data_IF_328231333769
#
_entry.id   IF_328231333769
#
_cell.length_a   1.000
_cell.length_b   1.000
_cell.length_c   1.000
_cell.angle_alpha   90.00
_cell.angle_beta   90.00
_cell.angle_gamma   90.00
#
_symmetry.space_group_name_H-M   'P 1'
#
loop_
_entity.id
_entity.type
_entity.pdbx_description
1 polymer ?
#
# COMPACT_ATOMS: atom_id res chain seq x y z
N UNK A 1 -9.62 31.68 -0.27
CA UNK A 1 -8.46 30.74 -0.19
C UNK A 1 -7.28 30.57 -1.14
N UNK A 2 -6.25 31.41 -0.19
CA UNK A 2 -4.93 31.55 -0.81
C UNK A 2 -4.04 30.62 -1.85
N UNK A 3 -4.27 30.97 -3.20
CA UNK A 3 -3.46 30.03 -4.23
C UNK A 3 -1.81 30.18 -3.76
N UNK A 4 -1.27 31.15 -3.34
CA UNK A 4 -0.10 31.14 -3.28
C UNK A 4 0.10 29.85 -1.67
N UNK A 5 -0.72 29.99 -0.88
CA UNK A 5 -0.27 28.71 0.37
C UNK A 5 -0.95 27.65 -0.11
N UNK A 6 -1.50 27.14 -1.27
CA UNK A 6 -1.16 26.16 -1.59
C UNK A 6 0.01 25.50 -2.49
N UNK A 7 0.01 26.41 -3.49
CA UNK A 7 1.91 26.15 -4.25
C UNK A 7 3.34 26.28 -3.04
N UNK A 8 2.87 27.01 -1.94
CA UNK A 8 3.78 26.95 -0.66
C UNK A 8 3.71 25.57 0.19
N UNK A 9 2.61 24.92 0.09
CA UNK A 9 2.42 23.69 1.09
C UNK A 9 2.69 22.41 -0.19
N UNK A 10 2.59 22.68 -1.51
CA UNK A 10 3.08 21.77 -2.68
C UNK A 10 4.48 21.10 -2.43
N UNK A 11 5.37 22.81 -2.71
CA UNK A 11 6.48 22.74 -2.98
C UNK A 11 7.25 21.97 -1.65
N UNK A 12 6.58 22.35 -0.63
CA UNK A 12 7.27 21.93 0.70
C UNK A 12 6.95 19.95 0.78
N UNK A 13 5.78 19.85 0.55
CA UNK A 13 5.46 18.48 0.33
C UNK A 13 6.69 17.65 -0.77
N UNK A 14 7.16 17.84 -2.35
CA UNK A 14 7.63 17.68 -2.61
C UNK A 14 9.10 17.32 -2.23
N UNK A 15 9.43 18.67 -1.22
CA UNK A 15 11.02 18.77 -0.73
C UNK A 15 10.92 17.83 0.05
N UNK A 16 10.07 17.64 0.95
CA UNK A 16 9.15 16.52 2.33
C UNK A 16 10.11 14.72 1.35
N UNK A 17 9.47 14.61 0.82
CA UNK A 17 9.33 13.83 -0.27
C UNK A 17 10.77 13.12 -0.71
N UNK A 18 11.53 14.08 -1.51
CA UNK A 18 12.68 13.94 -1.62
C UNK A 18 13.85 14.18 -0.28
N UNK A 19 13.55 14.66 0.59
CA UNK A 19 14.03 14.60 2.17
C UNK A 19 14.19 13.03 2.47
N UNK A 20 12.98 12.62 2.38
CA UNK A 20 12.71 11.04 3.02
C UNK A 20 13.41 9.68 2.62
N UNK A 21 14.14 9.94 1.04
CA UNK A 21 14.82 9.17 0.46
C UNK A 21 16.32 9.09 0.70
N UNK A 22 16.69 10.48 1.30
CA UNK A 22 18.05 10.73 1.54
C UNK A 22 18.12 10.67 3.55
N UNK A 23 17.37 11.43 3.87
CA UNK A 23 17.13 11.70 5.61
C UNK A 23 15.81 11.29 6.25
N UNK A 24 15.42 10.32 5.60
CA UNK A 24 13.93 9.70 6.41
C UNK A 24 13.95 10.20 7.93
N UNK A 25 14.67 9.85 8.84
CA UNK A 25 14.32 10.45 10.39
C UNK A 25 13.85 11.88 10.30
N UNK A 26 14.39 12.63 9.90
CA UNK A 26 14.64 13.85 10.22
C UNK A 26 13.26 14.19 9.46
N UNK A 27 12.86 13.78 8.04
CA UNK A 27 11.86 14.39 7.74
C UNK A 27 10.38 13.64 8.08
N UNK A 28 10.26 12.66 8.78
CA UNK A 28 9.30 11.70 9.35
C UNK A 28 8.73 12.91 11.16
N UNK A 29 10.41 13.51 11.71
CA UNK A 29 10.46 14.17 12.61
C UNK A 29 9.47 15.54 12.07
N UNK A 30 9.70 16.02 11.31
CA UNK A 30 9.06 17.31 10.43
C UNK A 30 7.74 16.79 10.06
N UNK A 31 7.30 16.08 10.12
CA UNK A 31 5.86 15.15 9.54
C UNK A 31 4.69 15.20 11.28
N UNK A 32 5.58 14.62 11.48
CA UNK A 32 5.41 14.98 12.85
C UNK A 32 4.40 15.84 13.72
N UNK A 33 5.40 17.23 13.21
CA UNK A 33 5.26 18.69 14.22
C UNK A 33 4.12 19.51 13.23
N UNK A 34 3.64 18.31 12.05
CA UNK A 34 1.95 19.43 11.12
C UNK A 34 1.43 18.53 10.60
N UNK A 35 0.36 18.79 10.72
CA UNK A 35 -0.82 17.71 10.44
C UNK A 35 -0.88 18.31 8.44
N UNK A 36 -0.47 17.33 7.76
CA UNK A 36 -0.44 17.61 6.07
C UNK A 36 -1.37 16.22 5.78
N UNK A 37 -2.43 16.27 6.21
CA UNK A 37 -3.47 15.20 5.39
C UNK A 37 -3.89 15.60 3.92
N UNK A 38 -3.77 16.69 3.50
CA UNK A 38 -3.89 16.80 1.87
C UNK A 38 -2.92 16.20 1.35
N UNK A 39 -1.50 15.92 1.83
CA UNK A 39 -0.43 15.59 1.37
C UNK A 39 -0.92 14.09 1.25
N UNK A 40 -0.84 13.71 2.04
CA UNK A 40 -1.36 11.85 2.24
C UNK A 40 -2.40 11.70 0.88
N UNK A 41 -3.52 11.83 0.60
CA UNK A 41 -3.99 11.91 -0.30
C UNK A 41 -3.76 12.21 -1.32
N UNK A 42 -3.22 12.88 -2.28
CA UNK A 42 -2.09 13.49 -3.25
C UNK A 42 -0.99 12.22 -3.30
N UNK A 43 -0.63 11.78 -2.48
CA UNK A 43 0.66 10.47 -2.42
C UNK A 43 -0.03 9.58 -2.94
N UNK A 44 -1.16 9.42 -2.43
CA UNK A 44 -2.15 7.96 -2.13
C UNK A 44 -2.44 8.06 -3.74
N UNK A 45 -3.36 9.19 -4.58
CA UNK A 45 -3.54 9.27 -6.06
C UNK A 45 -2.62 9.18 -7.09
N UNK A 46 -1.32 9.51 -6.36
CA UNK A 46 -0.11 9.41 -7.10
C UNK A 46 0.77 8.24 -7.07
N UNK A 47 0.46 7.69 -6.36
CA UNK A 47 0.96 6.48 -6.10
C UNK A 47 0.25 5.06 -7.23
N UNK A 48 -1.29 5.91 -6.82
CA UNK A 48 -2.28 4.81 -8.02
C UNK A 48 -2.16 5.14 -9.36
N UNK A 49 -1.62 6.47 -9.75
CA UNK A 49 -1.67 6.48 -10.88
C UNK A 49 0.49 6.12 -11.34
N UNK A 50 0.88 6.24 -10.72
CA UNK A 50 2.54 5.27 -11.04
C UNK A 50 2.05 4.03 -11.01
N UNK A 51 1.00 3.39 -10.11
CA UNK A 51 0.75 1.78 -10.66
C UNK A 51 0.27 1.52 -11.53
N UNK A 52 -0.92 1.94 -11.83
CA UNK A 52 -1.64 2.03 -13.24
C UNK A 52 -0.92 2.06 -14.32
N UNK A 53 -0.22 3.18 -14.82
CA UNK A 53 1.36 3.70 -15.70
C UNK A 53 2.10 2.23 -15.71
N UNK A 54 2.78 1.98 -14.41
CA UNK A 54 3.23 0.81 -14.78
C UNK A 54 2.51 -0.24 -14.93
N UNK A 55 1.43 -0.63 -14.71
CA UNK A 55 0.76 -2.04 -15.40
C UNK A 55 0.42 -1.73 -16.77
N UNK A 56 0.38 -0.76 -17.52
CA UNK A 56 -0.13 -0.30 -18.89
C UNK A 56 1.54 -0.39 -19.55
N UNK A 57 3.02 0.24 -18.83
CA UNK A 57 3.87 0.38 -19.54
C UNK A 57 4.67 -1.23 -19.47
N UNK A 58 4.76 -1.95 -18.13
CA UNK A 58 5.08 -3.28 -17.96
C UNK A 58 4.95 -4.01 -19.13
N UNK A 59 6.15 -4.45 -19.92
CA UNK A 59 5.82 -5.69 -20.94
C UNK A 59 4.96 -7.13 -20.84
N UNK A 60 4.49 -7.25 -21.91
CA UNK A 60 3.48 -7.98 -21.81
C UNK A 60 3.55 -9.61 -21.64
N UNK A 61 5.21 -9.64 -22.08
CA UNK A 61 6.13 -11.05 -21.61
C UNK A 61 6.54 -11.20 -19.87
N UNK A 62 6.23 -10.37 -19.46
CA UNK A 62 6.87 -10.11 -17.12
C UNK A 62 5.93 -10.45 -16.82
N UNK A 63 4.74 -9.43 -17.25
CA UNK A 63 3.40 -9.25 -16.41
C UNK A 63 2.43 -11.19 -16.62
N UNK A 64 1.91 -11.62 -15.46
CA UNK A 64 0.98 -12.70 -16.03
C UNK A 64 0.13 -11.98 -15.58
N UNK A 65 -0.55 -10.49 -15.45
CA UNK A 65 -2.28 -10.02 -15.78
C UNK A 65 -2.23 -9.35 -17.38
N UNK A 66 -2.72 -10.20 -17.75
CA UNK A 66 -3.46 -9.87 -18.84
C UNK A 66 -4.01 -8.06 -19.18
N UNK A 67 -3.48 -7.34 -19.82
CA UNK A 67 -4.34 -6.09 -19.42
C UNK A 67 -6.16 -5.95 -20.21
N UNK A 68 -6.15 -6.98 -21.13
CA UNK A 68 -7.42 -6.89 -21.31
C UNK A 68 -8.43 -7.05 -20.30
N UNK A 69 -8.19 -7.55 -18.80
CA UNK A 69 -8.91 -7.93 -17.73
C UNK A 69 -8.99 -6.88 -16.52
N UNK A 70 -7.93 -6.12 -16.68
CA UNK A 70 -7.82 -5.01 -15.69
C UNK A 70 -8.64 -3.77 -15.81
N UNK A 71 -9.72 -4.31 -15.05
CA UNK A 71 -10.61 -3.73 -14.31
C UNK A 71 -10.06 -2.39 -13.38
N UNK A 72 -9.99 -1.14 -13.84
CA UNK A 72 -9.47 -0.19 -13.35
C UNK A 72 -9.70 -0.21 -11.94
N UNK A 73 -11.20 -0.47 -11.75
CA UNK A 73 -11.95 0.02 -10.31
C UNK A 73 -11.20 -1.16 -9.20
N UNK A 74 -11.44 -2.21 -9.66
CA UNK A 74 -10.42 -3.35 -9.28
C UNK A 74 -8.99 -2.91 -8.83
N UNK A 75 -8.40 -2.77 -9.66
CA UNK A 75 -6.88 -2.43 -9.45
C UNK A 75 -6.69 -1.35 -8.20
N UNK A 76 -7.36 -0.19 -8.21
CA UNK A 76 -7.78 0.67 -7.16
C UNK A 76 -8.31 0.46 -5.56
N UNK A 77 -9.21 -0.90 -6.17
CA UNK A 77 -9.67 -1.24 -4.96
C UNK A 77 -8.74 -2.54 -4.50
N UNK A 78 -7.58 -3.75 -5.04
CA UNK A 78 -7.17 -3.87 -4.23
C UNK A 78 -5.33 -3.40 -4.37
N UNK A 79 -5.59 -2.17 -4.19
CA UNK A 79 -4.11 -0.95 -3.58
C UNK A 79 -4.55 -0.23 -2.63
N UNK A 80 -5.77 -0.07 -2.64
CA UNK A 80 -6.11 0.92 -1.50
C UNK A 80 -6.73 -0.10 0.16
N UNK A 81 -7.07 -0.53 -0.16
CA UNK A 81 -7.93 -1.49 0.90
C UNK A 81 -6.54 -2.21 1.66
N UNK A 82 -5.55 -2.77 1.06
CA UNK A 82 -4.91 -3.50 1.96
C UNK A 82 -3.62 -2.41 2.57
N UNK A 83 -3.82 -0.86 1.88
CA UNK A 83 -2.88 -0.06 2.07
C UNK A 83 -3.86 0.64 3.62
N UNK A 84 -5.02 0.64 3.69
CA UNK A 84 -5.59 1.37 4.15
C UNK A 84 -6.02 0.65 5.64
N UNK A 85 -5.95 -1.09 5.41
CA UNK A 85 -6.13 -2.00 6.37
C UNK A 85 -4.93 -1.72 7.43
N UNK A 86 -3.91 -1.92 6.53
CA UNK A 86 -2.32 -1.78 7.05
C UNK A 86 -2.37 -0.83 7.94
N UNK A 87 -2.66 0.77 7.39
CA UNK A 87 -2.74 2.13 8.53
C UNK A 87 -3.62 1.70 9.59
N UNK A 88 -4.82 0.63 9.61
CA UNK A 88 -5.57 0.61 10.25
C UNK A 88 -4.98 -0.53 11.54
N UNK A 89 -4.52 -1.57 10.60
CA UNK A 89 -3.46 -2.83 11.78
C UNK A 89 -2.54 -2.05 12.64
N UNK A 90 -1.71 -1.11 12.05
CA UNK A 90 -0.79 -0.26 12.83
C UNK A 90 -0.96 0.33 13.64
N UNK A 91 -2.29 1.53 13.18
CA UNK A 91 -2.51 2.37 14.50
C UNK A 91 -2.91 1.81 15.68
N UNK A 92 -3.88 0.38 15.13
CA UNK A 92 -4.30 -0.41 16.52
C UNK A 92 -3.25 -0.79 17.49
N UNK A 93 -2.32 -1.69 16.39
CA UNK A 93 -1.74 -1.90 17.33
C UNK A 93 -0.72 -0.94 17.51
N UNK A 94 -0.09 0.29 17.43
CA UNK A 94 0.50 1.17 18.33
C UNK A 94 -0.35 2.27 19.50
N UNK A 95 -1.72 2.13 19.23
CA UNK A 95 -2.88 2.20 20.44
C UNK A 95 -2.51 1.40 22.09
N UNK A 96 -2.41 0.09 21.32
CA UNK A 96 -2.18 -0.96 22.20
C UNK A 96 -0.78 -1.10 23.37
N UNK A 97 0.40 -0.48 22.41
CA UNK A 97 1.48 -0.30 22.66
C UNK A 97 2.12 1.15 23.38
N UNK A 98 1.06 2.03 23.45
CA UNK A 98 0.91 3.30 24.16
C UNK A 98 1.76 4.14 22.96
N UNK A 99 1.43 4.01 21.77
CA UNK A 99 1.67 4.77 20.50
C UNK A 99 1.27 6.30 21.07
N UNK A 100 2.41 7.01 20.86
CA UNK A 100 1.94 8.63 20.53
C UNK A 100 1.35 8.73 19.38
N UNK A 101 1.51 8.23 17.87
CA UNK A 101 1.08 8.80 16.58
C UNK A 101 -0.51 8.34 16.93
N UNK A 102 -1.15 9.69 15.99
CA UNK A 102 -2.81 9.99 15.65
C UNK A 102 -2.89 8.89 14.14
N UNK A 103 -3.54 8.40 14.16
CA UNK A 103 -4.04 7.95 12.57
C UNK A 103 -3.64 8.50 12.03
N UNK A 104 -4.12 9.66 11.76
CA UNK A 104 -3.92 10.62 10.19
C UNK A 104 -2.15 11.22 10.35
N UNK A 105 -1.31 11.10 11.45
CA UNK A 105 0.00 11.20 10.74
C UNK A 105 0.40 10.03 10.22
N UNK A 106 -0.09 8.49 10.79
CA UNK A 106 0.14 7.12 10.63
C UNK A 106 0.28 6.96 9.07
N UNK A 107 -1.22 6.89 8.66
CA UNK A 107 -1.82 7.17 7.15
C UNK A 107 -0.50 8.38 5.97
N UNK A 108 -0.35 9.62 6.59
CA UNK A 108 0.13 10.55 5.79
C UNK A 108 1.80 9.99 5.94
N UNK A 109 2.42 9.45 7.06
CA UNK A 109 3.61 8.77 6.84
C UNK A 109 3.86 7.93 6.29
N UNK A 110 2.86 6.61 5.99
CA UNK A 110 2.97 5.36 5.57
C UNK A 110 2.88 5.88 3.47
N UNK A 111 1.73 6.79 3.08
CA UNK A 111 1.93 7.58 1.63
C UNK A 111 3.16 8.16 1.23
N UNK A 112 4.11 8.73 2.79
CA UNK A 112 5.38 8.98 2.43
C UNK A 112 6.30 8.16 1.87
N UNK A 113 5.97 7.06 2.80
CA UNK A 113 7.10 5.57 2.86
C UNK A 113 6.90 4.95 1.35
N UNK A 114 5.61 5.34 0.64
CA UNK A 114 5.42 4.37 -0.67
C UNK A 114 6.66 5.84 -2.09
N UNK A 115 7.13 6.61 -1.49
CA UNK A 115 8.47 7.41 -2.56
C UNK A 115 8.72 6.68 -2.90
N UNK A 116 10.08 5.83 -2.86
CA UNK A 116 10.60 5.01 -3.31
C UNK A 116 9.95 4.35 -4.53
N UNK A 117 9.23 3.80 -4.18
CA UNK A 117 8.01 3.00 -5.30
C UNK A 117 7.44 3.79 -6.54
N UNK A 118 7.04 4.99 -5.76
CA UNK A 118 6.49 6.15 -7.03
C UNK A 118 7.98 6.94 -7.59
N UNK A 119 9.04 6.91 -7.27
CA UNK A 119 10.28 7.47 -8.04
C UNK A 119 10.85 6.32 -9.06
N UNK A 120 11.00 5.21 -8.60
CA UNK A 120 11.84 3.97 -9.47
C UNK A 120 10.68 3.02 -9.94
N UNK A 121 9.59 3.03 -9.54
CA UNK A 121 8.86 2.39 -10.79
C UNK A 121 8.50 2.62 -12.04
N UNK A 122 8.71 4.27 -12.26
CA UNK A 122 8.13 4.14 -13.72
C UNK A 122 9.89 3.94 -14.40
N UNK A 123 10.69 4.36 -13.88
CA UNK A 123 12.08 4.19 -15.11
C UNK A 123 11.98 2.25 -14.67
N UNK A 124 11.62 1.76 -13.67
CA UNK A 124 11.80 0.14 -14.41
C UNK A 124 11.30 -0.46 -14.65
N UNK A 125 9.60 0.19 -14.89
CA UNK A 125 8.75 -0.39 -16.38
C UNK A 125 9.72 0.39 -17.51
N UNK A 126 10.08 1.37 -17.77
CA UNK A 126 10.46 1.25 -18.95
C UNK A 126 11.77 0.48 -19.22
N UNK A 127 12.09 0.21 -18.33
CA UNK A 127 13.45 -0.95 -18.71
C UNK A 127 12.86 -2.00 -18.74
N UNK A 128 11.75 -2.67 -18.26
CA UNK A 128 11.19 -3.81 -18.73
C UNK A 128 10.24 -4.03 -20.12
N UNK A 129 10.61 -3.04 -21.04
CA UNK A 129 10.38 -3.36 -22.05
C UNK A 129 11.44 -3.30 -23.30
N UNK A 130 12.54 -2.99 -22.72
CA UNK A 130 13.96 -3.17 -23.05
C UNK A 130 14.10 -4.67 -23.01
N UNK A 131 14.15 -5.01 -21.80
CA UNK A 131 14.57 -6.41 -21.57
C UNK A 131 13.61 -7.52 -21.83
N UNK A 132 14.66 -8.67 -21.74
CA UNK A 132 14.15 -10.48 -22.41
C UNK A 132 13.36 -11.20 -21.36
N UNK A 133 12.92 -11.96 -21.84
CA UNK A 133 12.17 -12.97 -20.67
C UNK A 133 13.66 -14.18 -19.99
N UNK A 134 14.47 -13.52 -20.70
CA UNK A 134 15.53 -14.62 -19.85
C UNK A 134 16.41 -13.17 -18.74
N UNK A 135 15.93 -11.61 -18.48
CA UNK A 135 16.40 -10.78 -17.43
C UNK A 135 15.57 -10.84 -16.94
N UNK A 136 14.52 -11.26 -16.71
CA UNK A 136 13.12 -11.03 -15.39
C UNK A 136 13.56 -11.32 -13.75
N UNK A 137 14.58 -12.67 -13.85
CA UNK A 137 15.08 -12.36 -12.64
C UNK A 137 16.04 -11.08 -11.84
N UNK A 138 16.67 -9.85 -13.14
CA UNK A 138 17.36 -8.68 -13.03
C UNK A 138 15.69 -8.08 -12.24
N UNK A 139 15.18 -7.65 -13.10
CA UNK A 139 13.72 -6.89 -12.86
C UNK A 139 13.20 -7.30 -11.73
N UNK A 140 12.86 -8.70 -11.28
CA UNK A 140 12.89 -9.24 -9.78
C UNK A 140 12.90 -8.73 -8.88
N UNK A 141 14.62 -8.47 -8.81
CA UNK A 141 15.82 -8.30 -8.04
C UNK A 141 15.63 -6.78 -7.90
N UNK A 142 15.21 -6.11 -8.75
CA UNK A 142 15.28 -4.47 -8.89
C UNK A 142 14.06 -4.11 -7.45
N UNK A 143 12.95 -4.84 -8.39
CA UNK A 143 11.66 -4.40 -7.52
C UNK A 143 11.37 -4.65 -6.60
N UNK A 144 12.36 -5.91 -5.54
CA UNK A 144 12.64 -6.36 -4.53
C UNK A 144 13.36 -5.16 -3.97
N UNK A 145 14.36 -4.58 -4.35
CA UNK A 145 15.02 -3.76 -3.76
C UNK A 145 14.34 -2.24 -2.90
N UNK A 146 13.82 -2.00 -4.08
CA UNK A 146 12.52 -0.92 -4.24
C UNK A 146 11.28 -1.17 -2.94
N UNK A 147 11.05 -2.27 -2.64
CA UNK A 147 9.95 -2.80 -1.74
C UNK A 147 10.82 -3.00 -0.12
N UNK A 148 11.96 -3.35 -0.28
CA UNK A 148 12.34 -3.30 1.07
C UNK A 148 13.00 -1.97 1.53
N UNK A 149 13.08 -0.93 0.49
CA UNK A 149 13.28 0.45 0.81
C UNK A 149 11.88 1.02 1.52
N UNK A 150 11.18 0.54 0.89
CA UNK A 150 9.44 0.97 0.91
C UNK A 150 9.26 0.54 3.05
N UNK A 151 9.73 -0.55 2.99
CA UNK A 151 9.56 -1.74 4.54
C UNK A 151 10.34 -1.04 5.74
N UNK A 152 11.81 -0.70 4.93
CA UNK A 152 12.55 0.36 5.97
C UNK A 152 11.98 1.35 6.63
N UNK A 153 11.53 2.41 5.53
CA UNK A 153 11.02 3.80 5.42
C UNK A 153 9.34 3.53 6.35
N UNK A 154 8.87 2.59 6.61
CA UNK A 154 7.31 2.05 7.31
C UNK A 154 7.78 1.65 8.52
N UNK A 155 9.80 0.59 8.48
CA UNK A 155 9.77 1.14 10.23
C UNK A 155 10.63 2.14 10.92
N UNK A 156 11.00 2.59 9.69
CA UNK A 156 11.39 4.00 10.52
C UNK A 156 10.32 5.03 10.97
N UNK A 157 9.68 5.22 9.96
CA UNK A 157 8.19 6.10 10.56
C UNK A 157 7.52 5.75 12.04
N UNK A 158 7.34 3.98 11.96
CA UNK A 158 6.63 3.20 13.26
C UNK A 158 7.71 4.47 14.29
N UNK A 159 8.86 4.27 14.22
CA UNK A 159 9.93 4.30 15.32
C UNK A 159 9.80 5.87 15.76
N UNK A 160 10.04 6.54 14.32
CA UNK A 160 9.96 8.43 14.48
C UNK A 160 8.55 9.05 15.47
N UNK A 161 7.44 7.92 14.88
CA UNK A 161 6.23 9.05 14.86
C UNK A 161 5.51 8.50 16.49
N UNK A 162 5.88 7.67 16.87
CA UNK A 162 5.57 7.11 17.96
C UNK A 162 6.78 6.71 19.13
N UNK A 163 7.89 7.54 19.01
CA UNK A 163 9.27 7.51 19.95
C UNK A 163 9.69 6.25 20.31
N UNK A 164 9.45 5.29 19.90
CA UNK A 164 10.21 4.20 20.44
C UNK A 164 11.42 4.02 20.11
N UNK A 165 11.97 3.13 21.05
CA UNK A 165 13.35 2.67 21.19
C UNK A 165 13.79 1.19 20.04
N UNK A 166 14.83 1.10 19.37
CA UNK A 166 14.58 0.12 18.29
C UNK A 166 14.07 -1.25 18.66
N UNK A 167 14.34 -1.83 19.79
CA UNK A 167 13.78 -3.53 20.33
C UNK A 167 12.36 -2.84 20.17
N UNK A 168 11.53 -2.16 21.03
CA UNK A 168 10.10 -1.65 21.26
C UNK A 168 9.41 -1.42 19.64
N UNK A 169 9.96 -0.70 18.95
CA UNK A 169 9.89 -0.64 17.17
C UNK A 169 10.05 -2.12 16.61
N UNK A 170 10.50 -3.02 16.72
CA UNK A 170 11.05 -4.49 16.03
C UNK A 170 9.15 -5.12 16.61
N UNK A 171 8.96 -5.20 17.40
CA UNK A 171 7.83 -5.74 18.63
C UNK A 171 7.00 -5.20 17.89
N UNK A 172 6.35 -4.15 18.30
CA UNK A 172 5.37 -3.58 17.23
C UNK A 172 5.03 -3.52 16.09
N UNK A 173 6.47 -3.59 15.00
CA UNK A 173 6.39 -3.98 13.52
C UNK A 173 5.73 -5.07 13.00
N UNK A 174 6.15 -6.40 14.28
CA UNK A 174 6.05 -7.65 13.93
C UNK A 174 4.30 -7.71 14.62
N UNK A 175 3.99 -7.45 15.45
CA UNK A 175 2.43 -7.39 15.92
C UNK A 175 1.46 -7.09 15.06
N UNK A 176 2.28 -5.47 14.30
CA UNK A 176 1.56 -5.19 13.36
C UNK A 176 1.34 -6.08 11.68
N UNK A 177 2.24 -6.61 11.97
CA UNK A 177 2.38 -7.44 10.73
C UNK A 177 1.08 -8.70 11.02
N UNK A 178 1.76 -9.02 11.83
CA UNK A 178 1.10 -10.35 12.61
C UNK A 178 -0.86 -9.95 12.73
N UNK A 179 -1.33 -8.89 12.65
CA UNK A 179 -2.67 -8.37 13.22
C UNK A 179 -2.83 -8.33 11.57
N UNK A 180 -2.71 -7.16 10.78
CA UNK A 180 -2.58 -7.45 9.22
C UNK A 180 -2.96 -8.66 8.61
N UNK A 181 -1.51 -10.12 8.94
CA UNK A 181 -2.18 -10.85 8.21
C UNK A 181 -3.49 -11.86 9.03
N UNK A 182 -3.76 -11.82 10.53
CA UNK A 182 -4.57 -12.32 11.29
C UNK A 182 -6.36 -11.51 10.45
N UNK A 183 -6.20 -10.63 10.40
CA UNK A 183 -6.92 -9.62 9.76
C UNK A 183 -7.35 -10.17 8.00
N UNK A 184 -6.53 -9.99 7.05
CA UNK A 184 -7.17 -10.73 6.17
C UNK A 184 -7.12 -11.98 6.13
N UNK A 185 -6.58 -12.96 7.07
CA UNK A 185 -6.80 -14.04 7.14
C UNK A 185 -8.54 -14.61 7.42
N UNK A 186 -8.76 -14.22 8.16
CA UNK A 186 -10.59 -13.77 8.82
C UNK A 186 -11.45 -13.18 7.72
N UNK A 187 -10.72 -12.69 6.25
CA UNK A 187 -11.74 -11.45 5.99
C UNK A 187 -11.63 -12.67 4.69
N UNK A 188 -10.42 -13.52 4.68
CA UNK A 188 -10.37 -14.98 3.51
C UNK A 188 -11.37 -15.86 3.91
N UNK A 189 -11.43 -15.90 5.03
CA UNK A 189 -12.60 -16.86 5.73
C UNK A 189 -13.68 -16.92 5.34
N UNK A 190 -13.89 -16.01 5.99
CA UNK A 190 -15.48 -15.74 6.06
C UNK A 190 -16.10 -15.72 4.25
N UNK A 191 -15.16 -14.99 3.09
CA UNK A 191 -15.64 -15.03 2.20
C UNK A 191 -15.50 -16.53 1.79
N UNK A 192 -14.42 -17.77 1.82
CA UNK A 192 -15.04 -18.39 1.65
C UNK A 192 -15.86 -19.32 2.19
N UNK A 193 -16.54 -19.43 3.56
CA UNK A 193 -17.72 -19.61 3.81
C UNK A 193 -18.96 -19.32 3.25
N UNK A 194 -19.01 -17.85 3.28
CA UNK A 194 -19.92 -17.21 1.96
C UNK A 194 -20.13 -18.09 1.22
N UNK A 195 -19.40 -18.07 0.06
CA UNK A 195 -19.33 -18.88 -1.10
C UNK A 195 -20.11 -20.38 -0.87
N UNK A 196 -19.64 -21.07 0.07
CA UNK A 196 -19.76 -22.41 0.30
C UNK A 196 -21.38 -22.14 0.56
N UNK A 197 -21.64 -21.68 1.62
CA UNK A 197 -23.20 -21.22 1.92
C UNK A 197 -23.96 -20.68 0.57
N UNK A 198 -24.02 -19.95 -0.21
CA UNK A 198 -24.21 -19.52 -1.53
C UNK A 198 -24.40 -20.53 -2.41
N UNK A 199 -23.33 -21.25 -2.89
CA UNK A 199 -23.21 -22.77 -3.34
C UNK A 199 -24.47 -23.62 -3.06
N UNK A 200 -24.57 -23.90 -2.07
CA UNK A 200 -25.46 -24.98 -1.18
C UNK A 200 -26.53 -24.72 -1.48
N UNK A 201 -27.13 -23.46 -1.60
CA UNK A 201 -28.59 -22.71 -1.84
C UNK A 201 -28.57 -22.88 -2.91
N UNK A 202 -27.71 -21.92 -4.07
CA UNK A 202 -28.07 -22.23 -5.35
C UNK A 202 -28.18 -24.18 -5.73
N UNK A 203 -27.25 -24.67 -5.23
CA UNK A 203 -27.58 -26.25 -5.95
C UNK A 203 -28.96 -26.75 -5.36
N UNK A 204 -29.24 -26.12 -4.22
CA UNK A 204 -30.14 -26.58 -3.50
C UNK A 204 -31.41 -25.61 -4.49
N UNK A 205 -31.72 -25.12 -5.06
CA UNK A 205 -32.62 -24.07 -5.36
C UNK A 205 -33.10 -24.91 -6.80
N UNK A 206 -31.52 -24.79 -7.07
CA UNK A 206 -31.65 -25.70 -8.32
C UNK A 206 -32.60 -27.06 -8.98
N UNK A 207 -32.15 -28.01 -8.17
CA UNK A 207 -32.74 -28.90 -7.30
C UNK A 207 -34.24 -28.82 -7.48
N UNK A 208 -34.74 -28.55 -6.40
CA UNK A 208 -36.18 -27.94 -6.47
C UNK A 208 -36.90 -27.12 -7.55
N UNK A 209 -35.63 -26.71 -8.66
CA UNK A 209 -36.88 -26.29 -9.66
C UNK A 209 -36.67 -27.48 -10.74
N UNK A 210 -36.11 -28.74 -10.69
CA UNK A 210 -35.83 -29.94 -11.54
C UNK A 210 -37.11 -30.37 -10.89
N UNK A 211 -37.04 -30.64 -9.97
CA UNK A 211 -38.08 -31.19 -9.48
C UNK A 211 -39.65 -31.01 -9.84
N UNK A 212 -39.61 -29.13 -9.46
CA UNK A 212 -41.37 -28.86 -10.27
C UNK A 212 -41.64 -29.07 -11.57
N UNK A 213 -40.34 -28.85 -12.83
CA UNK A 213 -40.56 -29.43 -13.77
C UNK A 213 -40.39 -30.47 -14.96
N UNK A 214 -40.47 -31.84 -13.93
CA UNK A 214 -40.88 -33.04 -13.73
C UNK A 214 -41.94 -33.63 -13.37
#
# INVERSE_FOLDING_TARGET
MNTAAVKQSGLRSLRLGVAILFHPVDAFEELQKKKHLMSAVVLILLTLCVRIVTIYMTSFHITSLQPEYADLNLEIIRFVVPLISGVIACYLITAIMDGEAYFSQILTAMSYALIPYIVFAIPLAAISLVLSRGELGLYNSINLIIWLWVALLIFIQLKVLNDYSFKKSVGVLLLSIFAFITFWGTVGLVFSLTNHVLQFVREVSIEIRYLWEN
#
